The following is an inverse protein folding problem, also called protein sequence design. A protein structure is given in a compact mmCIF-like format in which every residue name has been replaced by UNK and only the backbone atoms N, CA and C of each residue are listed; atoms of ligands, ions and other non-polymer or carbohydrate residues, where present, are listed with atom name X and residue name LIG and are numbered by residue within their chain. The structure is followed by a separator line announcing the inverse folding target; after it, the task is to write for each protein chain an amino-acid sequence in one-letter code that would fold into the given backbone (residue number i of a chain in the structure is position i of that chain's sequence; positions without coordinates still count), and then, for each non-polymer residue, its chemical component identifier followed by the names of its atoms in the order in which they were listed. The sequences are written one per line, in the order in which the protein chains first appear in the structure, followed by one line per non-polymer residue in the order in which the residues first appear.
data_IF_996513662616
#
_entry.id   IF_996513662616
#
_cell.length_a   1.000
_cell.length_b   1.000
_cell.length_c   1.000
_cell.angle_alpha   90.00
_cell.angle_beta   90.00
_cell.angle_gamma   90.00
#
_symmetry.space_group_name_H-M   'P 1'
#
loop_
_entity.id
_entity.type
_entity.pdbx_description
1 polymer ?
#
# COMPACT_ATOMS: atom_id res chain seq x y z
N UNK A 1 8.61 -10.43 -10.88
CA UNK A 1 8.48 -11.21 -8.94
C UNK A 1 6.85 -12.17 -10.15
N UNK A 2 6.75 -13.25 -9.56
CA UNK A 2 5.57 -13.85 -10.21
C UNK A 2 4.47 -14.12 -9.00
N UNK A 3 4.90 -13.99 -7.39
CA UNK A 3 4.35 -14.44 -6.36
C UNK A 3 4.62 -13.91 -5.41
N UNK A 4 3.74 -12.68 -5.29
CA UNK A 4 3.76 -11.56 -3.77
C UNK A 4 2.18 -10.79 -3.66
N UNK A 5 2.14 -10.06 -2.47
CA UNK A 5 1.01 -9.34 -2.19
C UNK A 5 1.85 -7.66 -2.67
N UNK A 6 1.43 -7.28 -3.32
CA UNK A 6 1.48 -5.17 -3.39
C UNK A 6 0.04 -4.67 -2.55
N UNK A 7 0.82 -3.70 -1.47
CA UNK A 7 0.10 -3.15 -0.77
C UNK A 7 0.41 -1.88 -0.62
N UNK A 8 -0.84 -1.09 0.01
CA UNK A 8 -0.21 0.66 -0.22
C UNK A 8 -1.69 0.21 1.08
N UNK A 9 -0.62 1.91 2.04
CA UNK A 9 -1.59 2.54 3.09
C UNK A 9 -1.58 3.79 2.59
N UNK A 10 -3.18 4.61 2.84
CA UNK A 10 -3.38 6.08 2.93
C UNK A 10 -3.18 6.18 4.87
N UNK A 11 -3.23 7.56 5.14
CA UNK A 11 -2.52 7.93 6.59
C UNK A 11 -3.47 8.88 7.05
N UNK A 12 -4.03 9.32 8.06
CA UNK A 12 -4.99 10.40 8.73
C UNK A 12 -4.20 11.66 8.66
N UNK A 13 -2.68 11.63 9.51
CA UNK A 13 -1.83 12.43 10.34
C UNK A 13 -0.43 12.12 9.75
N UNK A 14 0.39 12.62 10.34
CA UNK A 14 2.01 12.20 10.25
C UNK A 14 2.45 11.20 10.72
N UNK A 15 1.40 11.13 12.20
CA UNK A 15 2.01 9.13 12.48
C UNK A 15 2.12 8.29 11.75
N UNK A 16 3.15 7.51 11.68
CA UNK A 16 3.58 6.55 10.86
C UNK A 16 1.76 5.29 11.10
N UNK A 17 1.46 5.11 12.33
CA UNK A 17 0.35 4.40 12.81
C UNK A 17 -1.30 4.80 12.42
N UNK A 18 -1.07 5.99 12.04
CA UNK A 18 -2.35 6.48 11.79
C UNK A 18 -2.96 5.79 10.03
N UNK A 19 -3.20 4.73 10.08
CA UNK A 19 -3.31 3.87 8.45
C UNK A 19 -5.20 4.41 8.55
N UNK A 20 -5.82 4.93 7.72
CA UNK A 20 -7.22 5.00 7.40
C UNK A 20 -7.61 4.18 6.36
N UNK A 21 -6.78 3.49 5.32
CA UNK A 21 -6.99 2.83 4.42
C UNK A 21 -6.27 2.19 4.38
N UNK A 22 -6.12 0.80 3.74
CA UNK A 22 -5.51 0.18 3.22
C UNK A 22 -5.79 -0.75 1.33
N UNK A 23 -5.26 -1.22 0.92
CA UNK A 23 -5.41 -1.85 0.00
C UNK A 23 -4.29 -2.79 -0.87
N UNK A 24 -4.72 -4.55 -1.02
CA UNK A 24 -3.93 -5.39 -1.02
C UNK A 24 -4.23 -6.21 -2.63
N UNK A 25 -3.04 -6.63 -2.96
CA UNK A 25 -3.28 -7.51 -4.69
C UNK A 25 -2.49 -7.82 -4.40
N UNK A 26 -2.90 -9.35 -4.16
CA UNK A 26 -2.58 -10.45 -4.39
C UNK A 26 -2.31 -11.28 -6.20
N UNK A 27 -1.21 -11.11 -6.28
CA UNK A 27 -0.19 -12.41 -7.26
C UNK A 27 0.28 -13.36 -7.13
N UNK A 28 -0.22 -14.44 -7.81
CA UNK A 28 0.19 -16.13 -7.79
C UNK A 28 0.39 -16.13 -9.38
N UNK A 29 1.49 -16.75 -9.74
CA UNK A 29 2.34 -17.16 -11.48
C UNK A 29 1.89 -16.20 -11.94
N UNK A 30 2.21 -15.18 -11.86
CA UNK A 30 2.06 -13.82 -12.56
C UNK A 30 0.51 -13.12 -13.01
N UNK A 31 -0.19 -13.78 -12.17
CA UNK A 31 -1.80 -12.85 -12.76
C UNK A 31 -2.47 -12.58 -11.46
N UNK A 32 -2.83 -11.48 -11.49
CA UNK A 32 -3.74 -11.35 -10.42
C UNK A 32 -4.93 -12.43 -9.93
N UNK A 33 -4.72 -12.65 -8.70
CA UNK A 33 -5.41 -13.51 -8.30
C UNK A 33 -6.76 -13.24 -7.30
N UNK A 34 -6.39 -12.34 -6.73
CA UNK A 34 -7.34 -11.53 -5.67
C UNK A 34 -6.72 -10.57 -4.90
N UNK A 35 -7.99 -9.37 -4.23
CA UNK A 35 -7.84 -8.12 -3.71
C UNK A 35 -8.42 -8.05 -2.32
N UNK A 36 -7.73 -7.07 -1.77
CA UNK A 36 -8.58 -6.36 -0.67
C UNK A 36 -8.81 -5.03 -0.29
N UNK A 37 -9.39 -4.74 0.06
CA UNK A 37 -9.80 -3.04 0.55
C UNK A 37 -10.83 -3.16 1.94
N UNK A 38 -10.00 -1.93 2.40
CA UNK A 38 -10.66 -1.53 3.82
C UNK A 38 -10.70 -0.37 4.54
N UNK A 39 -11.62 0.62 4.89
CA UNK A 39 -11.23 1.83 5.23
C UNK A 39 -10.85 1.21 7.22
N UNK A 40 -9.90 1.83 7.45
CA UNK A 40 -9.33 1.94 8.99
C UNK A 40 -9.30 2.97 10.48
N UNK A 41 -9.81 3.11 11.34
CA UNK A 41 -10.30 3.93 12.01
C UNK A 41 -8.84 4.10 12.31
N UNK A 42 -8.19 4.86 12.02
CA UNK A 42 -6.98 5.49 12.57
C UNK A 42 -6.41 5.65 13.98
N UNK A 43 -5.32 5.68 14.65
CA UNK A 43 -4.66 5.72 15.46
C UNK A 43 -3.67 6.30 15.46
N UNK A 44 -3.03 7.67 16.30
CA UNK A 44 -4.36 8.61 16.42
C UNK A 44 -5.06 8.94 15.50
N UNK A 45 -7.14 9.10 15.77
CA UNK A 45 -7.65 9.71 15.43
C UNK A 45 -7.57 10.70 14.04
N UNK A 46 -7.33 11.82 14.41
CA UNK A 46 -7.00 13.17 14.22
C UNK A 46 -6.85 12.91 12.38
N UNK A 47 -6.90 13.92 11.75
CA UNK A 47 -6.85 13.99 10.44
C UNK A 47 -6.09 15.43 10.31
N UNK A 48 -4.78 15.00 9.32
CA UNK A 48 -4.36 16.82 8.99
C UNK A 48 -4.76 17.13 7.22
N UNK A 49 -5.10 18.33 7.25
CA UNK A 49 -5.75 18.72 5.84
C UNK A 49 -4.63 17.84 4.47
N UNK A 50 -3.80 18.17 5.05
CA UNK A 50 -2.70 17.93 3.71
C UNK A 50 -3.12 16.38 3.53
N UNK A 51 -3.39 15.68 4.39
CA UNK A 51 -3.35 13.94 4.37
C UNK A 51 -4.52 13.79 4.00
N UNK A 52 -5.72 14.57 4.09
CA UNK A 52 -6.74 14.68 3.31
C UNK A 52 -7.14 15.17 1.90
N UNK A 53 -6.26 16.20 1.35
CA UNK A 53 -6.15 17.11 0.17
C UNK A 53 -5.63 15.62 -0.44
N UNK A 54 -4.48 14.30 -0.16
CA UNK A 54 -4.04 13.80 -1.36
C UNK A 54 -4.93 12.41 -1.42
N UNK A 55 -5.92 12.20 -0.40
CA UNK A 55 -6.82 10.79 -0.80
C UNK A 55 -8.03 11.09 -0.15
N UNK A 56 -8.61 12.11 -0.27
CA UNK A 56 -9.45 12.60 -0.36
C UNK A 56 -10.53 12.07 1.51
N UNK A 57 -9.82 11.37 2.09
CA UNK A 57 -10.69 10.38 2.94
C UNK A 57 -10.77 11.75 4.56
N UNK A 58 -11.30 11.87 5.40
CA UNK A 58 -11.79 12.75 6.30
C UNK A 58 -12.26 11.68 8.04
N UNK A 59 -12.50 12.40 8.86
CA UNK A 59 -12.62 11.60 10.02
C UNK A 59 -14.41 11.02 10.04
N UNK A 60 -14.89 11.69 9.06
CA UNK A 60 -16.94 11.32 9.00
C UNK A 60 -16.49 9.49 8.05
N UNK A 61 -15.58 9.33 7.22
CA UNK A 61 -15.05 8.23 6.38
C UNK A 61 -14.66 7.31 7.48
N UNK A 62 -14.36 7.31 8.15
CA UNK A 62 -13.49 6.29 9.50
C UNK A 62 -14.19 6.45 10.86
N UNK A 63 -14.92 7.02 10.86
CA UNK A 63 -15.26 7.27 12.40
C UNK A 63 -16.36 5.75 12.81
N UNK A 64 -16.44 4.85 12.24
CA UNK A 64 -17.35 4.02 12.23
C UNK A 64 -16.39 2.44 11.39
N UNK A 65 -15.27 3.05 10.97
CA UNK A 65 -14.82 1.86 10.14
C UNK A 65 -13.82 0.82 11.46
N UNK A 66 -13.44 -0.57 11.31
CA UNK A 66 -12.65 -1.18 11.91
C UNK A 66 -11.48 -0.40 12.57
N UNK A 67 -11.16 -1.14 13.11
CA UNK A 67 -9.90 -0.73 14.12
C UNK A 67 -8.44 -1.51 13.37
N UNK A 68 -7.67 -1.35 12.96
CA UNK A 68 -6.14 -1.93 12.49
C UNK A 68 -6.14 -3.46 12.61
N UNK A 69 -6.19 -4.03 14.16
CA UNK A 69 -6.18 -5.64 14.21
C UNK A 69 -7.42 -6.02 13.57
N UNK A 70 -8.80 -6.15 13.74
CA UNK A 70 -9.34 -6.52 12.80
C UNK A 70 -9.56 -6.58 11.50
N UNK A 71 -8.97 -5.62 10.86
CA UNK A 71 -8.22 -5.49 9.03
C UNK A 71 -7.22 -6.53 8.67
N UNK A 72 -6.20 -6.05 9.84
CA UNK A 72 -5.46 -7.11 9.15
C UNK A 72 -5.58 -8.78 9.80
N UNK A 73 -6.65 -9.10 10.72
CA UNK A 73 -6.98 -10.14 10.75
C UNK A 73 -7.12 -11.07 9.46
N UNK A 74 -8.00 -9.91 8.70
CA UNK A 74 -8.53 -10.61 7.06
C UNK A 74 -7.43 -10.14 5.91
N UNK A 75 -6.20 -10.15 6.11
CA UNK A 75 -5.14 -9.49 5.27
C UNK A 75 -4.05 -10.67 5.13
N UNK A 76 -4.21 -11.41 6.80
CA UNK A 76 -2.78 -12.14 7.12
C UNK A 76 -3.39 -13.64 6.75
N UNK A 77 -4.16 -14.41 6.02
CA UNK A 77 -4.66 -15.13 5.80
C UNK A 77 -4.16 -15.13 4.15
N UNK A 78 -4.59 -14.08 3.26
CA UNK A 78 -4.38 -13.67 1.72
C UNK A 78 -2.87 -13.56 1.59
N UNK A 79 -1.86 -12.99 2.31
CA UNK A 79 -0.70 -12.67 1.97
C UNK A 79 0.33 -14.01 2.83
N UNK A 80 -0.14 -14.55 3.30
CA UNK A 80 0.73 -16.24 3.88
C UNK A 80 1.76 -16.17 3.01
N UNK A 81 2.95 -16.50 3.34
CA UNK A 81 4.02 -17.15 2.39
C UNK A 81 4.39 -16.09 1.74
N UNK A 82 3.71 -15.02 1.26
CA UNK A 82 4.19 -14.28 0.07
C UNK A 82 5.11 -13.09 0.49
N UNK A 83 6.18 -12.91 0.12
CA UNK A 83 6.73 -11.29 0.20
C UNK A 83 5.57 -10.03 0.10
N UNK A 84 5.74 -9.16 0.59
CA UNK A 84 5.17 -7.84 0.35
C UNK A 84 6.09 -7.04 -0.90
N UNK A 85 4.94 -6.37 -1.42
CA UNK A 85 5.28 -5.01 -2.62
C UNK A 85 4.79 -3.94 -2.30
N UNK A 86 5.21 -2.62 -2.24
CA UNK A 86 5.09 -1.32 -2.63
C UNK A 86 5.94 -0.70 -2.87
N UNK A 87 5.31 0.74 -3.71
CA UNK A 87 5.98 1.92 -4.16
C UNK A 87 6.41 2.56 -3.32
N UNK A 88 7.50 2.73 -2.71
CA UNK A 88 8.56 3.74 -2.29
C UNK A 88 8.25 2.80 -0.78
N UNK A 89 8.40 1.78 -1.06
CA UNK A 89 7.96 0.53 0.50
C UNK A 89 8.49 1.22 2.09
N UNK A 90 9.12 1.91 2.18
CA UNK A 90 9.68 2.46 3.18
C UNK A 90 8.92 3.21 4.44
N UNK A 91 7.71 3.58 3.23
CA UNK A 91 6.52 4.29 3.68
C UNK A 91 5.88 3.09 4.22
N UNK A 92 4.99 2.29 3.68
CA UNK A 92 3.99 1.27 3.93
C UNK A 92 4.79 0.60 4.84
N UNK A 93 6.25 -0.10 4.68
CA UNK A 93 6.71 -0.81 5.79
C UNK A 93 7.11 -0.03 7.17
N UNK A 94 7.45 0.94 7.09
CA UNK A 94 7.16 2.22 8.21
C UNK A 94 5.78 2.25 8.74
N UNK A 95 5.00 2.43 8.59
CA UNK A 95 3.12 2.41 8.58
C UNK A 95 2.87 0.81 9.47
N UNK A 96 3.47 -0.35 8.52
CA UNK A 96 3.01 -1.44 8.96
C UNK A 96 3.39 -1.85 10.73
N UNK A 97 4.89 -1.67 10.41
CA UNK A 97 5.80 -1.29 11.68
C UNK A 97 4.98 -0.99 13.02
N UNK A 98 4.87 0.98 12.98
CA UNK A 98 4.23 1.64 13.86
C UNK A 98 3.08 0.93 14.60
N UNK A 99 1.99 0.66 13.58
CA UNK A 99 0.78 0.46 13.82
C UNK A 99 0.43 -0.82 14.68
N UNK A 100 1.98 -2.43 14.17
CA UNK A 100 1.84 -3.40 15.20
C UNK A 100 2.43 -2.84 16.43
N UNK A 101 3.08 -2.14 16.33
CA UNK A 101 3.86 -1.70 17.76
C UNK A 101 2.54 -0.92 18.86
N UNK A 102 2.01 0.15 18.16
CA UNK A 102 0.80 0.79 18.79
C UNK A 102 -0.20 -0.22 19.20
N UNK A 103 -0.79 -1.62 18.73
CA UNK A 103 -1.59 -2.07 18.99
C UNK A 103 -0.83 -3.60 19.56
N UNK A 104 0.56 -3.65 20.03
CA UNK A 104 1.40 -4.09 20.94
C UNK A 104 0.63 -5.98 20.12
N UNK A 105 0.97 -5.69 18.83
CA UNK A 105 1.00 -7.21 18.29
C UNK A 105 2.44 -7.51 17.79
N UNK A 106 2.83 -8.53 17.52
CA UNK A 106 4.19 -9.46 17.35
C UNK A 106 4.30 -9.36 16.04
N UNK A 107 5.55 -8.73 15.40
CA UNK A 107 5.98 -8.22 14.02
C UNK A 107 6.18 -9.33 13.60
N UNK A 108 5.35 -9.81 12.49
CA UNK A 108 6.44 -11.12 11.26
C UNK A 108 7.80 -10.94 10.95
N UNK A 109 8.46 -9.78 10.65
CA UNK A 109 9.20 -9.44 9.98
C UNK A 109 9.25 -9.46 8.35
N UNK A 110 7.93 -9.09 7.95
CA UNK A 110 7.87 -9.52 6.85
C UNK A 110 8.72 -8.73 5.70
N UNK A 111 9.35 -9.52 4.53
CA UNK A 111 9.62 -9.35 3.21
C UNK A 111 9.28 -8.23 2.59
N UNK A 112 9.75 -6.78 2.08
CA UNK A 112 8.84 -5.91 1.28
C UNK A 112 10.26 -5.83 0.51
N UNK A 113 9.77 -5.68 -1.05
CA UNK A 113 10.10 -5.13 -2.34
C UNK A 113 9.77 -3.85 -2.23
N UNK A 114 10.81 -3.20 -3.50
CA UNK A 114 10.37 -1.62 -4.01
C UNK A 114 10.09 -1.91 -5.42
N UNK A 115 9.37 -0.82 -5.48
CA UNK A 115 8.97 -0.60 -7.01
C UNK A 115 9.36 0.49 -8.05
N UNK A 116 9.47 1.53 -6.85
CA UNK A 116 10.18 2.26 -6.66
C UNK A 116 12.04 2.95 -7.17
N UNK A 117 12.31 1.21 -6.22
CA UNK A 117 13.48 1.27 -6.28
C UNK A 117 14.07 0.46 -8.05
N UNK A 118 13.30 -0.09 -7.98
CA UNK A 118 13.19 -1.35 -9.31
C UNK A 118 13.19 -0.23 -10.36
N UNK A 119 11.84 0.87 -10.57
CA UNK A 119 11.37 1.70 -11.64
C UNK A 119 12.90 2.51 -11.90
N UNK A 120 13.74 2.98 -10.42
CA UNK A 120 14.88 4.24 -11.09
C UNK A 120 16.15 3.21 -11.71
N UNK A 121 16.10 1.57 -11.32
CA UNK A 121 17.01 0.90 -11.85
C UNK A 121 16.82 0.91 -13.55
N UNK A 122 15.45 0.38 -13.72
CA UNK A 122 15.22 -0.29 -15.38
C UNK A 122 15.15 1.66 -16.21
N UNK A 123 13.97 2.29 -15.49
CA UNK A 123 14.20 3.77 -16.04
C UNK A 123 15.25 4.51 -16.40
N UNK A 124 15.75 4.31 -15.09
CA UNK A 124 17.04 5.79 -14.81
C UNK A 124 16.23 7.26 -15.05
N UNK A 125 16.63 8.06 -16.01
CA UNK A 125 16.90 8.84 -16.25
C UNK A 125 15.83 9.30 -17.82
N UNK A 126 15.46 8.18 -18.19
CA UNK A 126 13.70 8.33 -19.24
C UNK A 126 12.76 8.29 -19.10
N UNK A 127 12.42 8.47 -17.42
CA UNK A 127 10.93 9.20 -16.97
C UNK A 127 11.38 10.35 -16.68
N UNK A 128 10.37 11.37 -16.49
CA UNK A 128 10.35 12.56 -15.92
C UNK A 128 10.38 12.63 -14.06
N UNK A 129 10.22 11.72 -13.48
CA UNK A 129 9.80 11.15 -12.29
C UNK A 129 9.42 9.67 -12.08
N UNK A 130 9.71 9.06 -11.03
CA UNK A 130 9.23 7.92 -11.04
C UNK A 130 8.02 7.54 -9.75
N UNK A 131 7.54 8.36 -9.78
CA UNK A 131 5.94 8.39 -9.12
C UNK A 131 5.23 7.31 -9.72
N UNK A 132 4.42 6.65 -8.78
CA UNK A 132 3.44 5.69 -9.27
C UNK A 132 2.76 4.97 -10.23
N UNK A 133 1.98 6.72 -10.50
CA UNK A 133 1.19 7.12 -12.09
C UNK A 133 1.78 7.08 -12.85
N UNK A 134 3.65 7.43 -13.09
CA UNK A 134 4.30 7.69 -14.40
C UNK A 134 4.82 6.52 -14.49
N UNK A 135 5.12 5.76 -13.87
CA UNK A 135 5.54 4.24 -13.59
C UNK A 135 4.83 3.15 -14.29
N UNK A 136 3.40 3.33 -13.44
CA UNK A 136 2.45 2.80 -13.97
C UNK A 136 2.17 2.76 -15.23
N UNK A 137 2.09 4.12 -16.15
CA UNK A 137 2.06 4.49 -17.06
C UNK A 137 3.41 4.05 -18.21
N UNK A 138 4.18 4.13 -18.08
CA UNK A 138 5.55 3.48 -18.12
C UNK A 138 5.48 2.21 -19.00
N UNK A 139 4.53 1.19 -17.83
CA UNK A 139 4.31 -0.29 -18.07
C UNK A 139 2.80 -0.36 -18.42
N UNK A 140 2.48 0.50 -19.36
CA UNK A 140 1.65 0.02 -20.22
C UNK A 140 0.30 0.25 -19.16
N UNK A 141 0.02 0.52 -18.32
CA UNK A 141 -1.28 0.61 -17.20
C UNK A 141 -1.17 2.16 -16.81
N UNK A 142 -2.75 2.46 -17.36
CA UNK A 142 -3.39 3.79 -16.61
C UNK A 142 -4.08 3.60 -15.24
N UNK A 143 -3.69 4.55 -14.77
CA UNK A 143 -3.80 4.56 -12.93
C UNK A 143 -5.06 5.45 -13.00
N UNK A 144 -6.49 5.19 -12.63
CA UNK A 144 -7.14 6.17 -12.93
C UNK A 144 -7.93 6.75 -11.71
N UNK A 145 -7.21 5.98 -10.68
CA UNK A 145 -8.17 6.44 -9.24
C UNK A 145 -6.80 6.46 -7.92
N UNK A 146 -5.76 7.18 -8.53
CA UNK A 146 -4.66 7.54 -7.93
C UNK A 146 -4.42 8.35 -6.63
N UNK A 147 -3.99 7.98 -5.32
CA UNK A 147 -4.09 7.80 -4.06
C UNK A 147 -5.33 6.97 -3.12
N UNK A 148 -6.19 6.07 -4.19
CA UNK A 148 -7.22 5.30 -3.38
C UNK A 148 -6.45 3.72 -3.34
N UNK A 149 -6.27 3.46 -1.95
CA UNK A 149 -5.37 2.58 -1.81
C UNK A 149 -5.22 1.02 -2.46
N UNK A 150 -6.31 0.91 -2.78
CA UNK A 150 -6.66 -0.68 -3.72
C UNK A 150 -6.55 -0.06 -4.85
N UNK A 151 -6.40 0.78 -5.97
CA UNK A 151 -5.91 1.37 -6.82
C UNK A 151 -4.77 1.54 -7.24
N UNK A 152 -3.98 2.09 -6.07
CA UNK A 152 -2.58 2.40 -6.11
C UNK A 152 -2.15 1.03 -6.36
N UNK A 153 -2.06 0.23 -5.21
CA UNK A 153 -1.75 -1.59 -4.95
C UNK A 153 -1.61 -2.09 -6.50
N UNK A 154 -3.00 -2.16 -7.04
CA UNK A 154 -2.79 -2.65 -8.52
C UNK A 154 -1.89 -2.02 -9.01
N UNK A 155 -1.71 -0.63 -9.34
CA UNK A 155 -0.89 -0.08 -10.07
C UNK A 155 0.84 -0.70 -9.60
N UNK A 156 0.98 -0.84 -8.47
CA UNK A 156 2.55 -1.43 -7.90
C UNK A 156 2.30 -3.04 -8.24
N UNK A 157 1.05 -3.76 -8.25
CA UNK A 157 1.38 -4.93 -8.64
C UNK A 157 1.79 -5.12 -10.05
N UNK A 158 1.47 -4.00 -11.09
CA UNK A 158 1.16 -4.06 -13.00
C UNK A 158 2.51 -4.13 -12.94
N UNK A 159 3.50 -3.13 -12.05
CA UNK A 159 4.68 -2.61 -12.13
C UNK A 159 5.95 -3.73 -11.63
N UNK A 160 4.84 -4.36 -10.49
CA UNK A 160 6.11 -5.47 -9.91
C UNK A 160 6.05 -6.78 -10.61
N UNK A 161 5.13 -6.96 -11.39
CA UNK A 161 5.06 -8.21 -12.50
C UNK A 161 6.04 -7.85 -13.64
N UNK A 162 6.70 -6.92 -13.96
CA UNK A 162 6.86 -6.00 -15.26
C UNK A 162 8.63 -5.91 -14.55
N UNK A 163 8.89 -5.36 -13.09
CA UNK A 163 10.07 -5.05 -12.76
C UNK A 163 10.86 -5.78 -11.62
N UNK A 164 9.76 -6.73 -11.23
CA UNK A 164 10.65 -7.49 -10.00
C UNK A 164 10.64 -8.85 -9.93
#
# INVERSE_FOLDING_TARGET
MRDFAAIDFETANEQPSSVCSVGVVIVRDGEIVDSFYSLIHPEPEYYQWFCQRVHGLGPEDTEDAPVFPYVWEKIEPLIEGLPLVAHNSRFDEGCLKAVFRVYQMDYPDYEFHDTLAASRRHFGCRLPNHQLQTVAAACGYELMNHHHALADAEACAVIAMQLL
#
